data_IF_853388414149
#
_entry.id   IF_853388414149
#
_cell.length_a   1.000
_cell.length_b   1.000
_cell.length_c   1.000
_cell.angle_alpha   90.00
_cell.angle_beta   90.00
_cell.angle_gamma   90.00
#
_symmetry.space_group_name_H-M   'P 1'
#
loop_
_entity.id
_entity.type
_entity.pdbx_description
1 polymer ?
#
# COMPACT_ATOMS: atom_id res chain seq x y z
N UNK A 1 29.72 29.26 -1.75
CA UNK A 1 29.49 27.90 -1.75
C UNK A 1 27.94 27.45 -0.94
N UNK A 2 27.25 27.19 -2.06
CA UNK A 2 25.85 26.60 -0.93
C UNK A 2 26.10 25.98 -0.23
N UNK A 3 25.82 26.08 1.21
CA UNK A 3 26.26 24.64 2.52
C UNK A 3 25.00 24.07 2.28
N UNK A 4 24.78 23.08 0.87
CA UNK A 4 23.66 21.99 1.36
C UNK A 4 23.73 20.96 1.94
N UNK A 5 23.14 20.28 2.66
CA UNK A 5 23.10 18.78 3.30
C UNK A 5 23.46 17.44 2.25
N UNK A 6 24.23 16.82 3.41
CA UNK A 6 24.68 15.55 2.61
C UNK A 6 23.52 14.67 2.18
N UNK A 7 23.28 13.93 1.00
CA UNK A 7 22.47 13.39 0.83
C UNK A 7 21.65 12.22 2.10
N UNK A 8 20.51 11.59 2.09
CA UNK A 8 19.93 11.52 3.15
C UNK A 8 19.80 10.08 3.34
N UNK A 9 20.34 9.44 2.22
CA UNK A 9 20.58 7.65 1.84
C UNK A 9 21.78 7.80 1.00
N UNK A 10 22.19 6.50 1.43
CA UNK A 10 23.51 6.04 0.82
C UNK A 10 23.44 5.89 -0.76
N UNK A 11 24.37 6.46 -1.72
CA UNK A 11 24.44 6.77 -3.19
C UNK A 11 23.95 5.39 -4.00
N UNK A 12 24.42 4.11 -3.46
CA UNK A 12 24.26 2.48 -3.62
C UNK A 12 22.84 2.25 -3.81
N UNK A 13 22.01 3.05 -2.42
CA UNK A 13 20.40 2.67 -2.31
C UNK A 13 19.51 2.25 -3.10
N UNK A 14 19.70 0.78 -3.52
CA UNK A 14 18.07 0.82 -4.59
C UNK A 14 17.65 -0.13 -4.35
N UNK A 15 16.32 -0.09 -4.34
CA UNK A 15 15.00 -0.70 -3.90
C UNK A 15 13.88 -1.16 -4.89
N UNK A 16 14.34 -0.97 -6.05
CA UNK A 16 13.30 -1.22 -7.10
C UNK A 16 13.01 -2.56 -7.25
N UNK A 17 13.77 -3.63 -6.75
CA UNK A 17 13.40 -4.74 -6.31
C UNK A 17 11.98 -5.23 -5.66
N UNK A 18 11.53 -3.83 -4.57
CA UNK A 18 10.31 -4.18 -3.75
C UNK A 18 9.05 -4.17 -4.23
N UNK A 19 8.37 -5.28 -4.03
CA UNK A 19 7.16 -5.25 -4.30
C UNK A 19 5.89 -4.57 -4.30
N UNK A 20 6.34 -3.29 -3.34
CA UNK A 20 5.37 -2.54 -2.75
C UNK A 20 6.27 -1.39 -2.45
N UNK A 21 5.85 -0.05 -2.23
CA UNK A 21 6.47 1.63 -1.36
C UNK A 21 5.28 1.35 -0.47
N UNK A 22 6.19 1.28 1.26
CA UNK A 22 4.98 1.58 2.32
C UNK A 22 4.92 3.46 2.15
N UNK A 23 3.67 3.76 2.93
CA UNK A 23 3.45 4.92 2.96
C UNK A 23 3.24 5.26 5.06
N UNK A 24 3.53 5.88 5.22
CA UNK A 24 3.32 6.23 6.38
C UNK A 24 2.21 7.39 6.99
N UNK A 25 0.77 5.97 6.66
CA UNK A 25 -0.30 6.86 6.58
C UNK A 25 -0.83 8.08 7.90
N UNK A 26 -0.63 7.75 8.77
CA UNK A 26 -0.18 8.70 10.11
C UNK A 26 0.29 9.93 9.57
N UNK A 27 1.39 9.86 9.47
CA UNK A 27 2.36 11.33 9.15
C UNK A 27 1.61 11.82 7.83
N UNK A 28 0.94 11.25 7.02
CA UNK A 28 1.10 11.75 5.43
C UNK A 28 0.02 12.34 6.05
N UNK A 29 -1.64 11.97 6.51
CA UNK A 29 -3.05 12.57 6.51
C UNK A 29 -3.06 13.21 7.94
N UNK A 30 -1.88 13.33 8.37
CA UNK A 30 -1.41 13.96 9.67
C UNK A 30 -1.07 15.47 8.93
N UNK A 31 -0.86 15.32 8.40
CA UNK A 31 0.52 16.84 7.73
C UNK A 31 -0.12 18.10 7.37
N UNK A 32 0.38 18.63 7.33
CA UNK A 32 0.17 20.53 6.60
C UNK A 32 -0.13 20.02 4.82
N UNK A 33 1.03 19.65 4.84
CA UNK A 33 0.51 19.05 3.07
C UNK A 33 -0.44 18.43 2.61
N UNK A 34 -0.96 17.68 3.94
CA UNK A 34 -2.23 17.45 3.31
C UNK A 34 -3.54 17.90 3.29
N UNK A 35 -3.21 18.51 4.63
CA UNK A 35 -4.64 20.03 4.81
C UNK A 35 -4.47 21.15 4.14
N UNK A 36 -3.30 21.21 3.13
CA UNK A 36 -3.15 22.71 2.34
C UNK A 36 -2.87 22.55 1.07
N UNK A 37 -2.62 21.33 0.42
CA UNK A 37 -2.41 21.37 -0.91
C UNK A 37 -3.58 21.30 -1.93
N UNK A 38 -3.57 21.33 -2.71
CA UNK A 38 -4.82 21.43 -3.32
C UNK A 38 -4.80 20.18 -4.46
N UNK A 39 -5.73 19.66 -4.69
CA UNK A 39 -6.23 18.04 -5.38
C UNK A 39 -5.17 17.83 -6.23
N UNK A 40 -4.26 18.38 -7.32
CA UNK A 40 -3.40 18.45 -8.36
C UNK A 40 -2.22 18.62 -7.86
N UNK A 41 -2.38 19.26 -6.74
CA UNK A 41 -0.44 19.51 -5.84
C UNK A 41 -0.39 18.10 -4.74
N UNK A 42 -1.67 17.66 -4.37
CA UNK A 42 -1.64 16.87 -3.37
C UNK A 42 -1.05 15.44 -4.14
N UNK A 43 -2.24 14.95 -5.33
CA UNK A 43 -2.09 14.10 -6.14
C UNK A 43 -0.34 13.85 -6.63
N UNK A 44 0.02 15.22 -7.26
CA UNK A 44 1.46 15.30 -7.57
C UNK A 44 2.25 14.31 -6.85
N UNK A 45 2.54 15.48 -5.77
CA UNK A 45 3.33 15.18 -4.38
C UNK A 45 3.45 13.38 -3.68
N UNK A 46 1.89 13.11 -3.93
CA UNK A 46 1.83 12.10 -3.17
C UNK A 46 2.51 10.80 -4.12
N UNK A 47 2.34 11.02 -5.12
CA UNK A 47 3.22 10.41 -6.76
C UNK A 47 4.44 10.98 -6.65
N UNK A 48 4.85 11.37 -6.87
CA UNK A 48 6.77 11.66 -6.41
C UNK A 48 7.08 11.06 -5.17
N UNK A 49 6.55 10.66 -4.21
CA UNK A 49 6.86 10.20 -2.45
C UNK A 49 6.84 8.37 -3.58
N UNK A 50 5.92 8.19 -3.77
CA UNK A 50 5.86 6.49 -4.36
C UNK A 50 6.73 6.53 -4.94
N UNK A 51 6.82 7.34 -6.26
CA UNK A 51 8.13 6.76 -7.32
C UNK A 51 10.03 7.12 -7.45
N UNK A 52 9.96 7.89 -5.91
CA UNK A 52 10.89 8.13 -5.72
C UNK A 52 11.81 7.24 -5.17
N UNK A 53 11.10 6.24 -4.50
CA UNK A 53 11.53 4.49 -4.26
C UNK A 53 11.98 3.73 -5.45
N UNK A 54 11.58 4.27 -6.89
CA UNK A 54 12.20 3.44 -7.45
C UNK A 54 13.21 4.20 -8.68
N UNK A 55 13.54 5.49 -7.47
CA UNK A 55 14.93 5.89 -8.22
C UNK A 55 16.30 5.39 -7.30
N UNK A 56 17.27 5.58 -8.32
CA UNK A 56 18.63 5.39 -7.51
C UNK A 56 19.64 6.72 -7.38
N UNK A 57 19.90 6.92 -6.26
CA UNK A 57 19.11 6.30 -4.69
C UNK A 57 17.90 6.61 -4.62
N UNK A 58 17.63 5.42 -4.28
CA UNK A 58 16.04 4.97 -3.61
C UNK A 58 15.72 6.40 -2.41
N UNK A 59 14.33 6.83 -2.64
CA UNK A 59 14.02 7.85 -1.90
C UNK A 59 14.77 9.40 -2.57
N UNK A 60 15.18 9.37 -3.27
CA UNK A 60 15.70 10.67 -4.03
C UNK A 60 14.92 11.26 -5.53
N UNK A 61 14.79 12.22 -5.67
CA UNK A 61 14.15 12.69 -6.95
C UNK A 61 14.81 13.36 -8.06
N UNK A 62 15.19 13.61 -8.85
CA UNK A 62 15.92 14.72 -10.03
C UNK A 62 15.53 15.93 -9.56
N UNK A 63 16.36 17.21 -9.65
CA UNK A 63 16.67 18.40 -9.41
C UNK A 63 15.78 19.16 -11.19
N UNK A 64 15.26 18.82 -11.89
CA UNK A 64 14.46 19.40 -13.08
C UNK A 64 13.30 18.93 -13.49
N UNK A 65 13.09 20.14 -13.38
CA UNK A 65 11.61 20.33 -13.67
C UNK A 65 10.51 19.22 -15.06
N UNK A 66 11.84 18.90 -16.12
CA UNK A 66 10.79 18.23 -17.21
C UNK A 66 11.24 16.65 -16.62
N UNK A 67 11.87 15.89 -15.93
CA UNK A 67 11.72 14.94 -15.47
C UNK A 67 10.82 14.96 -14.38
N UNK A 68 11.04 15.74 -13.58
CA UNK A 68 9.92 15.98 -11.95
C UNK A 68 8.30 16.06 -12.58
N UNK A 69 7.90 16.91 -13.97
CA UNK A 69 6.79 16.85 -14.74
C UNK A 69 6.09 15.19 -15.22
N UNK A 70 6.86 13.94 -15.65
CA UNK A 70 7.04 13.06 -15.78
C UNK A 70 6.88 12.46 -14.96
N UNK A 71 7.49 12.12 -14.12
CA UNK A 71 7.43 11.84 -12.68
C UNK A 71 6.16 11.91 -12.28
N UNK A 72 5.79 12.94 -11.99
CA UNK A 72 4.38 13.53 -11.11
C UNK A 72 2.92 13.04 -11.97
N UNK A 73 3.31 12.33 -13.30
CA UNK A 73 2.05 11.76 -14.22
C UNK A 73 1.36 13.50 -14.74
N UNK A 74 2.27 14.39 -14.93
CA UNK A 74 1.69 15.36 -15.78
C UNK A 74 2.32 15.16 -17.90
N UNK A 75 3.16 14.17 -17.90
CA UNK A 75 3.47 13.89 -19.17
C UNK A 75 4.38 14.97 -19.38
N UNK A 76 3.99 15.82 -20.38
CA UNK A 76 5.07 17.05 -20.98
C UNK A 76 4.08 18.35 -20.80
N UNK A 77 3.28 18.40 -19.84
CA UNK A 77 2.32 19.39 -19.58
C UNK A 77 3.16 19.94 -17.99
N UNK A 78 4.23 20.78 -18.57
CA UNK A 78 5.12 22.07 -17.93
C UNK A 78 4.26 23.32 -17.52
N UNK A 79 3.40 23.63 -17.80
CA UNK A 79 2.30 24.93 -17.46
C UNK A 79 1.53 24.00 -16.25
N UNK A 80 0.64 22.67 -16.31
CA UNK A 80 0.38 21.97 -14.68
C UNK A 80 1.29 21.96 -13.91
N UNK A 81 2.41 21.68 -14.68
CA UNK A 81 3.51 21.37 -13.61
C UNK A 81 3.99 22.40 -12.88
N UNK A 82 4.25 23.35 -13.49
CA UNK A 82 4.52 24.94 -12.70
C UNK A 82 3.46 25.49 -12.19
N UNK A 83 2.29 25.05 -11.81
CA UNK A 83 1.25 25.48 -11.02
C UNK A 83 1.06 24.73 -9.55
N UNK A 84 1.66 23.65 -9.36
CA UNK A 84 1.31 22.70 -8.73
C UNK A 84 2.93 22.02 -7.76
N UNK A 85 3.87 22.37 -8.61
CA UNK A 85 5.32 22.33 -7.94
C UNK A 85 5.76 22.40 -6.90
N UNK A 86 4.83 24.04 -6.12
CA UNK A 86 5.83 24.57 -4.94
C UNK A 86 4.91 23.53 -4.12
N UNK A 87 3.43 23.01 -3.99
CA UNK A 87 2.49 22.10 -3.14
C UNK A 87 3.28 20.90 -3.73
N UNK A 88 3.54 19.79 -4.54
CA UNK A 88 4.11 18.93 -4.79
C UNK A 88 6.09 18.51 -4.17
N UNK A 89 6.32 19.88 -3.88
CA UNK A 89 7.79 19.19 -3.82
C UNK A 89 7.94 20.42 -2.10
N UNK A 90 6.83 20.12 -1.64
CA UNK A 90 6.56 20.35 -0.08
C UNK A 90 7.43 19.50 0.49
N UNK A 91 8.32 19.91 1.40
CA UNK A 91 9.20 19.01 2.65
C UNK A 91 10.55 18.53 1.72
N UNK A 92 10.62 18.95 0.31
CA UNK A 92 11.42 18.13 -0.09
C UNK A 92 13.11 19.28 -0.27
N UNK A 93 14.12 18.76 -0.33
CA UNK A 93 15.47 19.34 0.14
C UNK A 93 16.23 18.81 -1.21
N UNK A 94 17.08 20.22 -1.38
CA UNK A 94 18.49 19.77 -2.11
C UNK A 94 19.07 19.62 -1.32
N UNK A 95 20.26 18.98 -1.75
CA UNK A 95 21.69 17.97 -1.57
C UNK A 95 22.68 18.25 -2.17
N UNK A 96 23.73 17.61 -1.60
CA UNK A 96 24.97 17.96 -2.40
C UNK A 96 25.58 17.42 -3.16
N UNK A 97 24.64 16.55 -3.50
CA UNK A 97 24.54 15.39 -5.00
C UNK A 97 23.77 16.12 -5.77
N UNK A 98 23.03 16.74 -5.66
CA UNK A 98 22.36 18.12 -6.93
C UNK A 98 20.73 17.48 -7.04
N UNK A 99 20.11 16.24 -6.26
CA UNK A 99 19.10 15.47 -5.87
C UNK A 99 18.00 16.32 -4.86
N UNK A 100 16.79 16.07 -5.01
CA UNK A 100 16.03 16.37 -4.01
C UNK A 100 15.35 15.28 -3.19
N UNK A 101 15.36 15.52 -1.41
CA UNK A 101 14.90 14.07 -0.52
C UNK A 101 14.37 14.61 0.04
N UNK A 102 13.19 13.93 0.75
CA UNK A 102 12.00 13.95 1.45
C UNK A 102 12.78 13.41 2.45
N UNK A 103 12.64 14.40 3.72
CA UNK A 103 12.92 13.18 5.00
C UNK A 103 12.56 11.88 5.72
N UNK A 104 10.91 12.09 5.86
CA UNK A 104 9.86 11.15 5.73
C UNK A 104 9.82 9.92 5.13
N UNK A 105 10.27 10.11 3.63
CA UNK A 105 11.15 9.00 2.57
C UNK A 105 11.92 8.42 3.00
N UNK A 106 12.90 8.97 3.11
CA UNK A 106 14.24 8.88 3.35
C UNK A 106 14.56 7.65 4.53
N UNK A 107 13.79 7.89 5.61
CA UNK A 107 13.49 7.20 6.69
C UNK A 107 13.45 6.00 6.26
N UNK A 108 12.17 5.62 5.25
CA UNK A 108 11.48 4.26 5.11
C UNK A 108 12.46 3.90 4.69
N UNK A 109 12.92 4.42 3.53
CA UNK A 109 13.99 4.09 2.55
C UNK A 109 15.08 3.43 3.04
N UNK A 110 15.78 4.06 4.25
CA UNK A 110 17.21 3.68 5.22
C UNK A 110 16.53 2.37 6.07
N UNK A 111 15.85 2.51 6.22
CA UNK A 111 15.29 1.21 7.02
C UNK A 111 15.17 0.01 5.89
N UNK A 112 14.67 0.13 5.27
CA UNK A 112 14.56 -0.66 3.94
C UNK A 112 15.42 -1.30 3.56
N UNK A 113 16.35 -0.78 3.27
CA UNK A 113 17.96 -0.99 2.69
C UNK A 113 18.35 -1.66 3.78
N UNK A 114 18.26 -1.21 4.88
CA UNK A 114 19.67 -1.30 6.07
C UNK A 114 18.80 -3.03 6.15
N UNK A 115 17.74 -3.37 5.77
CA UNK A 115 16.80 -4.97 5.93
C UNK A 115 17.17 -5.84 4.98
N UNK A 116 17.74 -5.00 3.51
CA UNK A 116 17.74 -6.38 2.56
C UNK A 116 19.49 -6.53 2.64
N UNK A 117 20.30 -5.15 2.88
CA UNK A 117 22.08 -5.52 3.36
C UNK A 117 21.96 -6.60 4.20
N UNK A 118 21.02 -6.77 5.21
CA UNK A 118 21.18 -7.95 6.29
C UNK A 118 20.61 -9.24 5.94
N UNK A 119 19.52 -8.90 5.33
CA UNK A 119 19.18 -10.12 4.56
C UNK A 119 20.54 -10.91 3.76
N UNK A 120 20.93 -10.07 2.65
CA UNK A 120 22.16 -10.43 1.53
C UNK A 120 23.04 -10.71 2.60
N UNK A 121 23.53 -10.37 3.73
CA UNK A 121 24.60 -10.99 4.63
C UNK A 121 24.11 -12.20 5.13
N UNK A 122 23.11 -12.49 5.62
CA UNK A 122 22.21 -13.54 6.12
C UNK A 122 22.56 -14.72 5.08
N UNK A 123 22.09 -14.40 3.84
CA UNK A 123 22.20 -15.43 2.70
C UNK A 123 23.16 -16.05 2.87
N UNK A 124 24.21 -14.95 2.41
CA UNK A 124 25.88 -15.37 1.94
C UNK A 124 26.20 -15.89 2.92
N UNK A 125 26.22 -15.89 4.15
CA UNK A 125 26.80 -16.67 5.39
C UNK A 125 26.15 -17.97 5.25
N UNK A 126 25.01 -18.36 5.32
CA UNK A 126 24.32 -19.57 4.76
C UNK A 126 24.51 -20.51 4.04
N UNK A 127 24.90 -20.00 2.61
CA UNK A 127 25.47 -20.56 1.57
C UNK A 127 26.88 -20.85 1.89
N UNK A 128 28.09 -19.68 2.30
CA UNK A 128 29.14 -20.17 2.72
C UNK A 128 29.41 -21.44 3.82
N UNK A 129 28.56 -21.88 4.53
CA UNK A 129 28.32 -22.89 5.38
C UNK A 129 27.81 -23.64 4.85
N UNK A 130 27.33 -23.98 4.09
CA UNK A 130 26.85 -24.93 3.45
C UNK A 130 27.67 -25.79 2.62
N UNK A 131 28.11 -24.75 1.53
CA UNK A 131 29.59 -25.00 1.19
C UNK A 131 30.70 -25.50 2.14
N UNK A 132 31.02 -24.52 3.03
CA UNK A 132 32.31 -25.56 4.05
C UNK A 132 31.93 -27.01 4.39
N UNK A 133 30.27 -27.17 4.72
CA UNK A 133 30.10 -28.66 5.60
C UNK A 133 30.50 -29.49 4.29
N UNK A 134 29.62 -29.26 2.61
CA UNK A 134 29.68 -30.42 1.68
C UNK A 134 31.32 -30.06 1.46
N UNK A 135 32.09 -29.58 1.35
CA UNK A 135 33.60 -29.45 1.52
C UNK A 135 33.83 -30.89 2.37
N UNK A 136 34.06 -30.42 3.33
CA UNK A 136 34.09 -31.37 5.06
C UNK A 136 33.39 -32.92 4.26
N UNK A 137 32.36 -32.98 4.40
CA UNK A 137 31.84 -34.17 3.95
C UNK A 137 32.77 -34.57 2.97
N UNK A 138 32.46 -34.26 1.48
CA UNK A 138 33.92 -34.70 0.48
C UNK A 138 35.01 -35.12 0.65
N UNK A 139 35.58 -34.54 1.40
CA UNK A 139 36.82 -34.85 2.47
C UNK A 139 36.87 -35.93 3.48
N UNK A 140 36.02 -36.28 4.11
CA UNK A 140 35.54 -37.38 4.34
C UNK A 140 35.68 -38.84 3.79
N UNK A 141 34.84 -38.35 2.64
CA UNK A 141 34.68 -39.51 1.74
C UNK A 141 36.05 -39.81 1.37
N UNK A 142 36.92 -39.29 1.09
CA UNK A 142 38.37 -39.35 0.35
C UNK A 142 39.37 -40.11 0.87
N UNK A 143 39.20 -39.80 2.11
CA UNK A 143 40.01 -40.17 3.48
C UNK A 143 40.11 -41.86 3.81
N UNK A 144 38.96 -42.03 3.78
CA UNK A 144 38.44 -43.62 4.38
C UNK A 144 38.84 -44.87 3.14
N UNK A 145 39.77 -44.52 2.91
CA UNK A 145 40.52 -45.68 2.22
C UNK A 145 41.67 -46.27 2.52
N UNK A 146 42.48 -46.12 3.67
CA UNK A 146 43.29 -47.09 4.38
C UNK A 146 43.18 -48.45 4.72
N UNK A 147 42.31 -49.50 4.44
CA UNK A 147 42.72 -50.71 4.74
C UNK A 147 42.97 -51.28 3.79
N UNK A 148 44.34 -52.04 3.63
CA UNK A 148 44.86 -52.80 2.31
C UNK A 148 44.13 -53.90 2.25
N UNK A 149 43.85 -54.28 0.99
CA UNK A 149 44.05 -55.77 0.48
C UNK A 149 44.70 -55.74 -0.90
N UNK A 150 46.30 -56.64 -1.19
CA UNK A 150 46.99 -56.97 -1.99
C UNK A 150 46.16 -57.51 -2.74
N UNK A 151 45.55 -57.35 -3.97
CA UNK A 151 45.90 -58.17 -5.53
C UNK A 151 45.56 -57.30 -6.56
N UNK A 152 46.52 -57.14 -7.38
CA UNK A 152 46.21 -56.56 -8.59
C UNK A 152 46.55 -57.61 -9.88
N UNK A 153 46.41 -57.85 -11.36
CA UNK A 153 45.52 -57.09 -11.76
C UNK A 153 44.81 -57.41 -13.36
N UNK A 154 44.40 -57.32 -13.75
CA UNK A 154 43.44 -57.22 -15.27
C UNK A 154 41.95 -58.13 -15.13
N UNK A 155 40.70 -57.80 -15.79
CA UNK A 155 40.93 -57.15 -17.64
C UNK A 155 39.75 -56.68 -17.89
N UNK A 156 39.91 -55.43 -19.00
CA UNK A 156 38.90 -54.90 -19.14
C UNK A 156 37.58 -55.40 -20.00
N UNK A 157 36.81 -54.56 -19.89
CA UNK A 157 35.86 -53.87 -20.61
C UNK A 157 34.57 -53.15 -20.55
N UNK A 158 35.02 -52.25 -21.82
CA UNK A 158 34.33 -50.81 -22.20
C UNK A 158 32.95 -51.15 -21.89
N UNK A 159 32.06 -50.45 -21.28
CA UNK A 159 30.52 -49.93 -21.87
C UNK A 159 30.32 -48.41 -21.16
N UNK A 160 29.60 -47.50 -22.29
CA UNK A 160 29.33 -46.76 -22.51
C UNK A 160 28.07 -45.96 -21.80
N UNK A 161 28.15 -45.06 -20.88
CA UNK A 161 26.76 -44.59 -20.73
C UNK A 161 26.84 -43.10 -19.83
N UNK A 162 27.24 -42.04 -20.81
CA UNK A 162 27.54 -40.97 -19.89
C UNK A 162 25.97 -40.42 -20.05
N UNK A 163 24.95 -40.75 -18.85
CA UNK A 163 23.94 -39.77 -18.87
C UNK A 163 24.12 -38.79 -18.39
N UNK A 164 24.85 -37.41 -19.11
CA UNK A 164 24.28 -36.41 -18.42
C UNK A 164 22.72 -35.72 -17.60
N UNK A 165 22.50 -35.98 -16.42
CA UNK A 165 21.97 -35.67 -15.87
C UNK A 165 22.13 -33.78 -15.89
N UNK A 166 21.68 -33.06 -16.74
CA UNK A 166 21.37 -31.49 -16.79
C UNK A 166 20.19 -31.63 -15.18
N UNK A 167 20.93 -31.11 -13.93
CA UNK A 167 20.03 -30.79 -13.18
C UNK A 167 19.52 -29.10 -13.30
N UNK A 168 18.73 -29.03 -14.65
CA UNK A 168 17.85 -27.76 -14.73
C UNK A 168 16.90 -27.64 -13.50
N UNK A 169 16.25 -26.09 -12.69
CA UNK A 169 15.60 -25.35 -12.20
C UNK A 169 15.86 -25.21 -10.76
N UNK A 170 17.01 -24.49 -10.53
CA UNK A 170 17.13 -23.60 -9.87
C UNK A 170 15.88 -22.08 -10.33
N UNK A 171 14.55 -23.00 -9.93
CA UNK A 171 13.03 -21.68 -9.63
C UNK A 171 13.62 -20.99 -7.76
N UNK A 172 14.59 -20.29 -8.22
CA UNK A 172 14.44 -19.35 -7.11
C UNK A 172 12.93 -18.94 -6.38
N UNK A 173 12.50 -20.10 -5.49
CA UNK A 173 11.34 -19.12 -4.64
C UNK A 173 11.99 -18.18 -3.41
N UNK A 174 12.44 -17.40 -4.10
CA UNK A 174 12.81 -16.17 -2.95
C UNK A 174 11.31 -15.16 -2.71
N UNK A 175 10.33 -16.15 -1.84
CA UNK A 175 9.39 -15.35 -0.91
C UNK A 175 9.75 -15.01 0.05
N UNK A 176 10.50 -14.24 -0.18
CA UNK A 176 10.50 -12.81 1.57
C UNK A 176 9.06 -12.22 1.80
N UNK A 177 8.52 -13.14 2.32
CA UNK A 177 7.38 -12.84 2.54
C UNK A 177 7.81 -11.68 4.36
N UNK A 178 8.05 -10.40 3.38
CA UNK A 178 7.89 -9.49 4.48
C UNK A 178 6.65 -9.54 4.96
N UNK A 179 6.62 -10.07 6.47
CA UNK A 179 5.46 -9.75 7.38
C UNK A 179 5.81 -8.31 7.70
N UNK A 180 4.43 -7.35 7.64
CA UNK A 180 4.45 -5.73 8.11
C UNK A 180 3.76 -6.28 9.40
N UNK A 181 4.90 -6.37 10.32
CA UNK A 181 4.31 -6.11 12.00
C UNK A 181 4.44 -5.14 11.83
N UNK A 182 3.54 -3.89 11.92
CA UNK A 182 2.85 -2.80 12.71
C UNK A 182 3.43 -2.94 13.81
N UNK A 183 4.61 -2.18 14.58
CA UNK A 183 4.76 -1.94 16.05
C UNK A 183 3.97 -0.98 16.17
N UNK A 184 3.34 -0.55 17.31
CA UNK A 184 2.93 0.46 18.04
C UNK A 184 3.94 1.60 18.85
N UNK A 185 3.98 2.42 18.49
CA UNK A 185 4.76 3.04 19.36
C UNK A 185 4.02 3.56 20.31
N UNK A 186 4.44 3.10 21.48
CA UNK A 186 4.27 3.78 22.82
C UNK A 186 4.89 5.28 23.35
N UNK A 187 4.02 6.58 23.05
CA UNK A 187 4.47 7.60 23.67
C UNK A 187 4.27 7.67 24.75
N UNK A 188 5.22 8.34 25.47
CA UNK A 188 4.69 9.04 27.02
C UNK A 188 4.56 10.13 26.77
N UNK A 189 3.66 10.64 27.84
CA UNK A 189 2.73 12.04 27.76
C UNK A 189 3.40 12.68 28.51
N UNK A 190 4.21 14.35 28.28
CA UNK A 190 4.16 15.32 29.21
C UNK A 190 3.67 16.96 28.70
N UNK A 191 2.60 17.20 29.42
CA UNK A 191 2.51 18.57 29.70
C UNK A 191 2.37 19.54 28.96
N UNK A 192 1.01 20.54 28.59
CA UNK A 192 1.15 22.00 28.21
C UNK A 192 1.20 22.70 29.36
N UNK A 193 1.45 24.39 29.27
CA UNK A 193 0.77 24.88 29.44
C UNK A 193 0.43 26.30 28.52
N UNK A 194 -0.51 27.36 28.88
CA UNK A 194 -1.54 27.66 27.71
C UNK A 194 -1.08 29.29 27.89
N UNK A 195 -1.67 29.93 27.16
CA UNK A 195 -2.36 31.83 27.42
C UNK A 195 -2.19 32.10 25.90
N UNK A 196 -3.20 33.08 25.42
CA UNK A 196 -4.06 33.24 25.70
C UNK A 196 -4.56 34.53 24.58
N UNK A 197 -6.37 34.51 24.00
CA UNK A 197 -6.72 35.95 23.99
C UNK A 197 -7.24 37.08 22.82
N UNK A 198 -7.76 37.12 22.12
CA UNK A 198 -8.31 37.68 21.09
C UNK A 198 -7.96 39.83 21.10
N UNK A 199 -8.03 40.67 20.19
CA UNK A 199 -9.24 40.95 19.85
C UNK A 199 -9.16 41.16 17.94
N UNK A 200 -11.10 40.74 17.74
CA UNK A 200 -12.11 41.78 17.18
C UNK A 200 -11.82 42.48 16.50
N UNK A 201 -12.35 43.15 15.49
CA UNK A 201 -12.79 44.12 14.75
C UNK A 201 -13.25 44.47 13.48
N UNK A 202 -13.77 44.22 12.35
CA UNK A 202 -13.95 45.31 11.08
C UNK A 202 -14.62 44.81 10.05
N UNK A 203 -16.21 44.86 10.40
CA UNK A 203 -16.87 44.12 9.31
C UNK A 203 -16.80 45.28 7.79
N UNK A 204 -17.33 44.68 6.79
CA UNK A 204 -18.01 44.91 5.59
C UNK A 204 -18.42 44.61 4.58
N UNK A 205 -19.92 44.47 4.79
CA UNK A 205 -20.87 43.74 3.71
C UNK A 205 -20.56 43.49 2.34
N UNK A 206 -21.02 42.73 1.43
CA UNK A 206 -21.90 43.16 0.31
C UNK A 206 -22.05 41.66 -0.30
N UNK A 207 -23.78 41.39 -0.65
CA UNK A 207 -24.47 40.90 -0.89
C UNK A 207 -24.10 40.15 -2.57
N UNK A 208 -24.54 38.67 -2.81
CA UNK A 208 -25.00 38.34 -3.97
C UNK A 208 -25.52 36.98 -4.21
N UNK A 209 -26.75 36.75 -3.48
CA UNK A 209 -27.35 35.72 -3.60
C UNK A 209 -27.66 34.91 -4.85
N UNK A 210 -27.52 34.24 -5.17
CA UNK A 210 -28.70 33.15 -6.00
C UNK A 210 -28.49 32.01 -6.08
N UNK A 211 -29.36 31.21 -5.21
CA UNK A 211 -30.19 29.96 -5.62
C UNK A 211 -30.74 29.95 -6.43
N UNK A 212 -30.50 28.45 -7.53
CA UNK A 212 -32.46 28.55 -8.16
C UNK A 212 -32.44 26.57 -7.48
N UNK A 213 -33.72 26.60 -7.00
CA UNK A 213 -34.62 25.06 -6.96
C UNK A 213 -36.14 25.78 -6.97
N UNK A 214 -37.10 24.84 -7.63
CA UNK A 214 -37.20 23.91 -8.17
C UNK A 214 -38.43 23.62 -8.98
N UNK A 215 -37.99 22.84 -10.50
CA UNK A 215 -39.23 22.38 -10.92
C UNK A 215 -38.95 22.19 -12.73
N UNK A 216 -38.74 20.89 -13.93
CA UNK A 216 -40.11 19.55 -12.83
C UNK A 216 -39.58 18.51 -14.26
N UNK A 217 -39.15 17.33 -13.96
CA UNK A 217 -39.33 16.17 -14.43
C UNK A 217 -39.05 16.18 -16.31
N UNK A 218 -38.02 15.29 -16.98
CA UNK A 218 -39.10 14.03 -17.69
C UNK A 218 -37.39 13.59 -18.05
N UNK A 219 -37.25 12.32 -17.42
CA UNK A 219 -36.87 11.15 -17.77
C UNK A 219 -37.17 10.35 -19.01
N UNK A 220 -36.45 9.91 -19.69
CA UNK A 220 -36.27 8.16 -19.38
C UNK A 220 -34.91 7.87 -19.43
N UNK A 221 -34.11 6.67 -19.53
CA UNK A 221 -33.06 6.21 -19.41
C UNK A 221 -32.17 5.70 -18.32
N UNK A 222 -32.74 4.72 -17.91
CA UNK A 222 -32.11 4.15 -16.48
C UNK A 222 -30.89 3.44 -16.97
N UNK A 223 -29.69 3.76 -16.99
CA UNK A 223 -28.41 3.15 -17.01
C UNK A 223 -28.40 2.20 -16.01
N UNK A 224 -28.71 1.20 -15.52
CA UNK A 224 -28.22 0.19 -14.58
C UNK A 224 -27.07 -0.12 -13.95
N UNK A 225 -26.99 0.14 -12.85
CA UNK A 225 -25.69 -0.03 -12.43
C UNK A 225 -24.86 -1.85 -13.14
N UNK A 226 -23.69 -1.37 -13.18
CA UNK A 226 -23.32 -2.21 -14.14
C UNK A 226 -23.38 -3.88 -13.36
N UNK A 227 -23.91 -4.96 -14.07
CA UNK A 227 -24.99 -6.07 -13.34
C UNK A 227 -23.42 -6.98 -12.70
N UNK A 228 -23.66 -7.06 -11.95
CA UNK A 228 -22.32 -8.09 -11.14
C UNK A 228 -22.13 -9.32 -11.71
N UNK A 229 -21.01 -9.70 -12.67
CA UNK A 229 -20.66 -10.42 -14.26
C UNK A 229 -21.23 -11.89 -13.56
N UNK A 230 -21.39 -12.65 -14.48
CA UNK A 230 -22.06 -13.81 -14.26
C UNK A 230 -21.21 -14.71 -13.64
N UNK A 231 -19.78 -14.64 -13.66
CA UNK A 231 -18.77 -15.77 -13.15
C UNK A 231 -19.18 -15.54 -11.68
N UNK A 232 -19.11 -14.61 -11.32
CA UNK A 232 -19.48 -13.90 -9.54
C UNK A 232 -20.91 -14.80 -9.38
N UNK A 233 -21.39 -14.38 -10.52
CA UNK A 233 -22.91 -14.70 -9.89
C UNK A 233 -23.08 -16.29 -9.60
N UNK A 234 -22.17 -16.82 -11.00
CA UNK A 234 -21.97 -18.55 -10.38
C UNK A 234 -21.08 -18.87 -9.28
N UNK A 235 -20.57 -18.27 -8.83
CA UNK A 235 -19.28 -18.30 -7.92
C UNK A 235 -20.18 -18.50 -6.19
N UNK A 236 -21.56 -17.52 -6.58
CA UNK A 236 -22.44 -17.18 -5.08
C UNK A 236 -23.38 -18.30 -4.94
N UNK A 237 -23.97 -18.58 -6.25
CA UNK A 237 -24.60 -19.81 -6.55
C UNK A 237 -24.38 -21.07 -5.95
N UNK A 238 -22.78 -21.17 -5.97
CA UNK A 238 -21.96 -22.74 -5.35
C UNK A 238 -22.83 -23.32 -4.08
N UNK A 239 -22.98 -24.36 -4.08
CA UNK A 239 -23.46 -25.31 -3.24
C UNK A 239 -25.16 -24.54 -2.49
N UNK A 240 -25.27 -23.59 -3.36
CA UNK A 240 -27.08 -23.03 -2.81
C UNK A 240 -28.00 -23.53 -3.72
N UNK A 241 -29.11 -23.81 -3.81
CA UNK A 241 -30.24 -23.97 -4.41
C UNK A 241 -30.75 -23.06 -4.38
N UNK A 242 -30.56 -21.92 -4.68
CA UNK A 242 -30.90 -20.35 -5.83
C UNK A 242 -30.60 -20.49 -7.36
N UNK A 243 -31.21 -19.80 -8.02
CA UNK A 243 -31.62 -19.62 -8.76
C UNK A 243 -30.03 -18.08 -9.47
N UNK A 244 -29.69 -17.83 -10.38
CA UNK A 244 -29.00 -16.79 -11.14
C UNK A 244 -29.93 -15.41 -10.35
N UNK A 245 -30.75 -15.34 -11.10
CA UNK A 245 -31.92 -14.60 -10.65
C UNK A 245 -32.40 -14.22 -9.43
N UNK A 246 -32.36 -15.16 -8.39
CA UNK A 246 -32.52 -15.33 -6.71
C UNK A 246 -31.37 -14.57 -6.14
N UNK A 247 -29.65 -14.93 -6.82
CA UNK A 247 -29.18 -14.09 -6.29
C UNK A 247 -28.81 -12.87 -6.86
N UNK A 248 -29.12 -12.07 -7.42
CA UNK A 248 -29.25 -11.12 -8.39
C UNK A 248 -30.18 -10.01 -7.49
N UNK A 249 -31.66 -10.73 -7.22
CA UNK A 249 -31.91 -9.90 -6.17
C UNK A 249 -31.69 -10.15 -5.05
N UNK A 250 -30.86 -11.42 -4.33
CA UNK A 250 -30.06 -10.45 -2.86
C UNK A 250 -29.21 -9.41 -3.07
N UNK A 251 -27.81 -9.41 -4.14
CA UNK A 251 -27.00 -8.82 -4.54
C UNK A 251 -27.70 -7.15 -4.81
N UNK A 252 -28.97 -7.02 -5.38
CA UNK A 252 -29.63 -5.99 -5.38
C UNK A 252 -29.94 -5.48 -3.91
N UNK A 253 -30.49 -6.19 -3.26
CA UNK A 253 -31.05 -5.76 -1.99
C UNK A 253 -30.03 -5.33 -1.22
N UNK A 254 -29.31 -6.31 -1.24
CA UNK A 254 -28.07 -5.60 -0.31
C UNK A 254 -27.29 -4.44 -0.76
N UNK A 255 -27.12 -4.07 -2.01
CA UNK A 255 -27.11 -2.64 -2.39
C UNK A 255 -27.86 -1.65 -1.92
N UNK A 256 -28.59 -1.98 -1.43
CA UNK A 256 -29.64 -0.99 -0.99
C UNK A 256 -29.01 0.02 0.68
N UNK A 257 -28.54 -1.50 1.56
CA UNK A 257 -28.21 -1.35 3.34
C UNK A 257 -26.94 -1.25 2.75
N UNK A 258 -25.89 -1.59 1.84
CA UNK A 258 -24.61 -1.73 1.59
C UNK A 258 -23.87 -1.22 0.29
N UNK A 259 -22.98 -0.76 0.33
CA UNK A 259 -21.95 0.06 -0.63
C UNK A 259 -21.52 -1.31 -2.04
N UNK A 260 -21.54 -0.69 -3.28
CA UNK A 260 -20.88 -1.73 -3.57
C UNK A 260 -19.63 -2.60 -3.66
N UNK A 261 -18.85 -1.68 -3.24
CA UNK A 261 -17.37 -1.80 -3.05
C UNK A 261 -17.54 -2.61 -1.50
N UNK A 262 -18.40 -2.78 -0.09
CA UNK A 262 -18.32 -3.11 0.79
C UNK A 262 -18.86 -4.74 0.40
N UNK A 263 -19.52 -5.26 -0.24
CA UNK A 263 -20.44 -6.33 -0.69
C UNK A 263 -19.27 -6.59 -1.99
N UNK A 264 -18.52 -5.77 -2.74
CA UNK A 264 -17.46 -6.93 -3.78
C UNK A 264 -16.07 -6.95 -2.77
N UNK A 265 -15.93 -6.49 -1.38
CA UNK A 265 -15.25 -7.07 -0.39
C UNK A 265 -15.22 -8.28 0.28
N UNK A 266 -16.50 -8.43 0.48
CA UNK A 266 -17.18 -9.25 1.32
C UNK A 266 -17.07 -10.67 0.17
N UNK A 267 -17.44 -10.22 -1.37
CA UNK A 267 -16.85 -11.83 -2.23
C UNK A 267 -15.38 -12.32 -2.08
N UNK A 268 -14.45 -11.26 -2.20
CA UNK A 268 -13.47 -11.54 -2.03
C UNK A 268 -13.09 -12.05 -0.71
N UNK A 269 -13.89 -11.80 0.27
CA UNK A 269 -13.06 -12.45 1.64
C UNK A 269 -13.89 -14.14 1.68
N UNK A 270 -15.10 -14.08 1.15
CA UNK A 270 -15.89 -15.55 0.52
C UNK A 270 -14.40 -16.26 -0.31
N UNK A 271 -14.07 -15.84 -1.03
CA UNK A 271 -13.08 -16.09 -1.85
C UNK A 271 -11.89 -16.87 -1.19
N UNK A 272 -11.27 -16.07 -0.61
CA UNK A 272 -10.11 -16.22 0.30
C UNK A 272 -10.55 -17.37 1.01
N UNK A 273 -11.65 -17.17 1.21
CA UNK A 273 -11.85 -18.31 2.94
C UNK A 273 -12.06 -19.13 2.30
N UNK A 274 -12.73 -19.60 1.24
CA UNK A 274 -13.21 -20.82 0.38
C UNK A 274 -14.47 -21.21 1.12
N UNK A 275 -15.18 -20.59 1.06
CA UNK A 275 -16.32 -20.45 1.97
C UNK A 275 -17.17 -21.42 0.61
N UNK A 276 -18.12 -22.62 2.13
CA UNK A 276 -18.62 -23.54 1.37
C UNK A 276 -20.00 -22.99 0.52
N UNK A 277 -20.30 -22.13 1.45
CA UNK A 277 -21.56 -21.48 0.70
C UNK A 277 -21.59 -19.75 0.49
N UNK A 278 -21.01 -19.28 -0.46
CA UNK A 278 -20.49 -18.04 -0.27
C UNK A 278 -21.25 -16.80 -0.29
N UNK A 279 -22.61 -17.14 -0.88
CA UNK A 279 -24.02 -16.11 -0.55
C UNK A 279 -24.07 -15.72 0.96
N UNK A 280 -24.01 -16.77 1.53
CA UNK A 280 -24.49 -16.95 3.01
C UNK A 280 -23.42 -16.16 3.97
N UNK A 281 -22.41 -16.66 3.95
CA UNK A 281 -20.92 -15.84 3.89
C UNK A 281 -21.20 -14.18 4.02
N UNK A 282 -21.39 -14.01 2.33
CA UNK A 282 -21.41 -12.61 2.23
C UNK A 282 -22.23 -11.43 3.16
N UNK A 283 -24.04 -12.32 3.09
CA UNK A 283 -25.01 -11.82 4.16
C UNK A 283 -24.03 -11.47 5.76
N UNK A 284 -23.62 -13.02 6.31
CA UNK A 284 -23.47 -12.94 7.36
C UNK A 284 -22.11 -12.23 7.79
N UNK A 285 -21.14 -11.61 6.86
CA UNK A 285 -19.96 -10.91 6.82
C UNK A 285 -20.11 -9.26 7.21
N UNK A 286 -21.39 -9.02 6.24
CA UNK A 286 -21.43 -8.05 5.89
C UNK A 286 -22.70 -7.25 7.54
N UNK A 287 -23.44 -8.62 8.13
CA UNK A 287 -24.52 -8.00 9.19
C UNK A 287 -23.72 -7.90 10.68
N UNK A 288 -22.23 -8.69 10.38
CA UNK A 288 -21.15 -8.88 11.54
C UNK A 288 -20.14 -7.32 11.45
N UNK A 289 -20.25 -6.72 10.06
CA UNK A 289 -19.27 -5.35 10.22
C UNK A 289 -20.64 -4.47 10.42
N UNK A 290 -21.84 -4.43 10.26
CA UNK A 290 -22.98 -3.47 10.69
C UNK A 290 -22.67 -4.31 12.20
N UNK A 291 -22.76 -4.69 13.13
CA UNK A 291 -22.75 -5.18 14.36
C UNK A 291 -21.08 -4.61 15.06
N UNK A 292 -20.70 -5.00 14.26
CA UNK A 292 -19.27 -4.47 14.68
C UNK A 292 -18.70 -3.10 14.51
N UNK A 293 -19.47 -2.23 13.88
CA UNK A 293 -18.93 -0.71 13.80
C UNK A 293 -20.03 -0.29 14.75
N UNK A 294 -19.82 0.50 16.31
CA UNK A 294 -20.65 1.12 17.17
C UNK A 294 -21.08 2.74 16.93
N UNK A 295 -20.61 3.08 15.26
CA UNK A 295 -20.50 4.41 15.02
C UNK A 295 -21.63 4.80 14.38
N UNK A 296 -22.66 3.74 13.95
CA UNK A 296 -23.90 3.97 13.38
C UNK A 296 -25.38 3.40 13.80
N UNK A 297 -24.94 3.94 15.06
CA UNK A 297 -26.66 4.46 15.17
C UNK A 297 -27.01 5.79 14.98
N UNK A 298 -28.05 5.77 14.56
CA UNK A 298 -28.97 6.76 14.34
C UNK A 298 -28.14 8.47 14.49
N UNK A 299 -28.47 9.55 13.40
CA UNK A 299 -28.12 10.84 13.76
C UNK A 299 -28.10 11.06 15.15
N UNK A 300 -27.41 11.37 15.72
CA UNK A 300 -27.29 11.96 16.69
C UNK A 300 -28.10 13.14 16.72
N UNK A 301 -29.56 13.29 17.52
CA UNK A 301 -29.82 14.40 17.05
C UNK A 301 -29.85 15.33 18.59
N UNK A 302 -28.66 15.93 18.73
CA UNK A 302 -27.79 16.50 20.23
C UNK A 302 -29.03 17.33 21.15
N UNK A 303 -29.97 18.20 20.60
CA UNK A 303 -30.92 18.69 20.87
C UNK A 303 -31.70 17.94 22.01
N UNK A 304 -32.00 16.29 22.05
CA UNK A 304 -32.59 15.38 22.07
C UNK A 304 -32.00 15.40 23.64
N UNK A 305 -30.53 15.58 23.55
CA UNK A 305 -29.75 14.94 24.65
C UNK A 305 -29.37 16.16 25.89
N UNK A 306 -30.57 17.60 25.30
CA UNK A 306 -30.23 18.67 25.91
C UNK A 306 -32.02 18.79 26.50
N UNK A 307 -32.62 18.31 26.15
CA UNK A 307 -34.22 18.12 26.33
C UNK A 307 -34.87 19.52 25.52
N UNK A 308 -34.30 19.59 24.34
CA UNK A 308 -34.85 21.10 24.22
C UNK A 308 -35.64 20.58 22.35
N UNK A 309 -36.22 21.26 22.15
CA UNK A 309 -37.09 21.39 20.67
C UNK A 309 -35.96 21.56 19.59
N UNK A 310 -36.46 20.94 18.78
CA UNK A 310 -35.15 21.25 17.12
C UNK A 310 -35.23 23.41 16.96
N UNK A 311 -36.46 23.68 16.86
CA UNK A 311 -36.19 24.87 16.90
C UNK A 311 -35.51 25.67 17.75
N UNK A 312 -35.84 25.21 19.22
CA UNK A 312 -34.81 25.91 19.86
C UNK A 312 -33.42 25.42 20.10
N UNK A 313 -32.93 25.01 19.61
CA UNK A 313 -31.72 24.26 19.23
C UNK A 313 -31.02 25.14 17.78
N UNK A 314 -31.79 25.07 16.83
CA UNK A 314 -31.15 25.97 15.42
C UNK A 314 -31.60 27.78 16.10
N UNK A 315 -31.84 28.05 17.18
CA UNK A 315 -32.51 29.43 17.48
C UNK A 315 -31.20 30.02 18.46
N UNK A 316 -30.13 28.87 19.07
CA UNK A 316 -28.90 28.86 19.52
C UNK A 316 -27.68 29.47 18.99
#
# INVERSE_FOLDING_TARGET
MDNLPEPMVPEACDLRDFPFTPIFRARLFGSEFHARASDGGWRAGVTLWLKSWDQVPAGSLPDDDVSLCRLAELGRDRRAWAKVKDEALHGWVKCSDGRLYHPVVAEGVTEAWARKLAQRERTAAARAAREAKRKEEAARVSGGSDTGSDNAPCDATTDTATTSVTDAVTASKGQGQGQGQGQVFKKKEEDIPPLSETPTGGASEASGTSTPSPAELTAPGGVQPPEWDDETVAYLRRNSRETAESVRAVLIDLGKSHGRDEIGAAIDQARCSTATKPLAFVGAHLARLRAASPLASTPDEPWKRLNLTRTEWEAL
#
